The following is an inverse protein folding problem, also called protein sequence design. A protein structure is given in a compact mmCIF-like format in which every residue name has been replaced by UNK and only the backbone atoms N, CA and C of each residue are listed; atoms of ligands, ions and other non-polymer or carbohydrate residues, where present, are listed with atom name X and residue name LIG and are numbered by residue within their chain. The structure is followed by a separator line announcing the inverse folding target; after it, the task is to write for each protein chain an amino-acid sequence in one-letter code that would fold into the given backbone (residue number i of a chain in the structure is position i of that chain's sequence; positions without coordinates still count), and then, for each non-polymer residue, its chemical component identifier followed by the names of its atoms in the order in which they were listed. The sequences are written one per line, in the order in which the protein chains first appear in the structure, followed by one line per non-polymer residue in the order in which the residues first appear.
data_IF_151444894761
#
_entry.id   IF_151444894761
#
_cell.length_a   1.000
_cell.length_b   1.000
_cell.length_c   1.000
_cell.angle_alpha   90.00
_cell.angle_beta   90.00
_cell.angle_gamma   90.00
#
_symmetry.space_group_name_H-M   'P 1'
#
loop_
_entity.id
_entity.type
_entity.pdbx_description
1 polymer ?
#
# COMPACT_ATOMS: atom_id res chain seq x y z
N UNK A 1 -18.79 14.53 -31.79
CA UNK A 1 -17.76 14.20 -30.93
C UNK A 1 -16.38 13.37 -31.74
N UNK A 2 -15.61 13.81 -31.53
CA UNK A 2 -14.05 13.80 -32.22
C UNK A 2 -13.25 12.83 -31.72
N UNK A 3 -13.27 11.89 -32.49
CA UNK A 3 -12.49 9.87 -31.65
C UNK A 3 -11.29 10.50 -31.75
N UNK A 4 -10.45 11.16 -32.32
CA UNK A 4 -9.42 11.70 -31.81
C UNK A 4 -8.94 12.91 -31.01
N UNK A 5 -9.54 13.25 -30.16
CA UNK A 5 -9.63 14.56 -29.07
C UNK A 5 -9.30 13.68 -27.78
N UNK A 6 -8.05 13.56 -27.51
CA UNK A 6 -7.60 13.52 -25.93
C UNK A 6 -7.69 13.87 -24.74
N UNK A 7 -8.03 15.76 -25.10
CA UNK A 7 -9.18 16.47 -24.40
C UNK A 7 -10.15 16.05 -23.45
N UNK A 8 -10.88 14.68 -24.05
CA UNK A 8 -11.96 13.88 -23.18
C UNK A 8 -11.49 13.08 -21.50
N UNK A 9 -10.37 13.24 -21.69
CA UNK A 9 -9.74 12.78 -19.96
C UNK A 9 -9.49 13.94 -18.81
N UNK A 10 -9.75 15.11 -19.82
CA UNK A 10 -9.35 16.34 -19.01
C UNK A 10 -10.72 17.02 -17.78
N UNK A 11 -12.13 16.72 -18.25
CA UNK A 11 -13.13 16.88 -16.74
C UNK A 11 -12.76 16.73 -15.46
N UNK A 12 -12.57 17.56 -14.90
CA UNK A 12 -12.84 17.72 -13.35
C UNK A 12 -14.05 17.16 -13.25
N UNK A 13 -13.51 15.63 -12.64
CA UNK A 13 -14.56 14.43 -12.75
C UNK A 13 -14.77 13.60 -11.00
N UNK A 14 -15.73 13.74 -10.32
CA UNK A 14 -16.55 13.09 -9.38
C UNK A 14 -14.73 12.26 -8.78
N UNK A 15 -14.04 12.49 -7.58
CA UNK A 15 -13.05 11.90 -7.83
C UNK A 15 -13.35 10.11 -7.39
N UNK A 16 -14.23 9.95 -6.62
CA UNK A 16 -14.65 8.34 -6.54
C UNK A 16 -15.18 7.57 -7.80
N UNK A 17 -16.68 7.93 -7.71
CA UNK A 17 -17.12 6.87 -8.99
C UNK A 17 -17.79 7.54 -10.16
N UNK A 18 -17.33 7.66 -11.33
CA UNK A 18 -18.12 7.61 -12.31
C UNK A 18 -19.40 7.14 -13.01
N UNK A 19 -20.62 8.62 -13.20
CA UNK A 19 -21.65 7.62 -13.84
C UNK A 19 -21.62 6.35 -14.84
N UNK A 20 -23.02 5.24 -14.91
CA UNK A 20 -22.33 4.03 -15.72
C UNK A 20 -22.29 4.74 -17.17
N UNK A 21 -23.08 6.08 -17.89
CA UNK A 21 -22.58 6.18 -18.93
C UNK A 21 -21.12 6.58 -19.35
N UNK A 22 -19.91 6.63 -18.39
CA UNK A 22 -19.21 7.27 -18.65
C UNK A 22 -17.89 5.93 -18.65
N UNK A 23 -18.93 5.33 -17.99
CA UNK A 23 -18.23 3.41 -18.28
C UNK A 23 -18.62 3.01 -18.87
N UNK A 24 -19.51 3.06 -19.71
CA UNK A 24 -20.00 2.45 -20.98
C UNK A 24 -19.19 3.31 -22.00
N UNK A 25 -18.88 4.68 -22.21
CA UNK A 25 -18.01 5.01 -23.62
C UNK A 25 -16.79 4.42 -23.69
N UNK A 26 -16.18 4.35 -21.99
CA UNK A 26 -14.95 3.58 -21.67
C UNK A 26 -14.34 2.74 -22.51
N UNK A 27 -15.85 1.73 -22.66
CA UNK A 27 -15.57 0.24 -23.32
C UNK A 27 -15.31 0.62 -24.80
N UNK A 28 -16.25 1.66 -25.07
CA UNK A 28 -17.03 1.73 -26.67
C UNK A 28 -15.67 2.31 -27.45
N UNK A 29 -15.08 2.74 -26.29
CA UNK A 29 -13.72 3.51 -27.66
C UNK A 29 -12.96 2.94 -27.38
N UNK A 30 -12.01 1.82 -26.54
CA UNK A 30 -11.07 1.56 -26.35
C UNK A 30 -9.96 2.20 -25.06
N UNK A 31 -8.87 1.19 -24.62
CA UNK A 31 -8.09 2.35 -23.42
C UNK A 31 -7.11 3.33 -24.75
N UNK A 32 -7.28 4.22 -23.99
CA UNK A 32 -5.89 5.18 -24.69
C UNK A 32 -4.67 5.06 -24.64
N UNK A 33 -3.90 5.05 -25.35
CA UNK A 33 -2.20 4.93 -25.45
C UNK A 33 -1.65 6.07 -24.29
N UNK A 34 -1.35 5.25 -23.16
CA UNK A 34 -0.83 6.22 -22.38
C UNK A 34 0.96 5.93 -21.74
N UNK A 35 1.29 5.44 -23.62
CA UNK A 35 2.87 5.47 -23.97
C UNK A 35 3.41 7.06 -23.26
N UNK A 36 4.98 7.06 -22.19
CA UNK A 36 4.77 8.19 -22.58
C UNK A 36 4.87 8.96 -21.40
N UNK A 37 3.31 8.98 -20.80
CA UNK A 37 2.76 9.67 -19.61
C UNK A 37 3.57 9.16 -17.88
N UNK A 38 3.16 10.28 -17.35
CA UNK A 38 3.64 9.79 -16.37
C UNK A 38 2.48 10.16 -15.17
N UNK A 39 2.17 9.63 -14.15
CA UNK A 39 0.84 9.85 -13.31
C UNK A 39 1.43 9.79 -11.68
N UNK A 40 1.28 10.90 -10.85
CA UNK A 40 1.54 10.22 -9.28
C UNK A 40 0.47 9.90 -9.03
N UNK A 41 0.94 8.90 -8.11
CA UNK A 41 0.00 8.06 -7.49
C UNK A 41 -0.04 7.95 -6.37
N UNK A 42 -1.12 8.72 -5.76
CA UNK A 42 -1.46 9.04 -3.89
C UNK A 42 -2.56 8.18 -3.62
N UNK A 43 -1.94 7.13 -2.63
CA UNK A 43 -2.78 5.86 -2.14
C UNK A 43 -3.32 5.72 -0.79
N UNK A 44 -4.35 4.96 -0.23
CA UNK A 44 -4.77 5.26 1.21
C UNK A 44 -4.64 3.35 1.49
N UNK A 45 -3.28 3.06 1.94
CA UNK A 45 -3.97 1.10 2.23
C UNK A 45 -4.46 1.45 3.55
N UNK A 46 -5.63 1.35 3.32
CA UNK A 46 -6.53 1.36 4.85
C UNK A 46 -7.02 0.12 5.35
N UNK A 47 -6.78 -1.74 5.58
CA UNK A 47 -6.78 -2.41 5.60
C UNK A 47 -5.63 -3.14 5.45
N UNK A 48 -4.64 -3.83 6.67
CA UNK A 48 -3.41 -4.09 6.64
C UNK A 48 -3.72 -5.13 7.23
N UNK A 49 -3.32 -6.02 6.56
CA UNK A 49 -2.64 -7.60 7.69
C UNK A 49 -1.00 -7.72 7.45
N UNK A 50 -0.60 -7.77 8.93
CA UNK A 50 0.67 -7.93 9.00
C UNK A 50 1.16 -9.14 9.58
N UNK A 51 1.97 -9.87 9.23
CA UNK A 51 2.60 -11.34 9.63
C UNK A 51 3.98 -11.02 9.60
N UNK A 52 4.46 -10.23 11.15
CA UNK A 52 5.99 -10.29 11.53
C UNK A 52 6.27 -11.40 12.15
N UNK A 53 7.95 -11.57 12.05
CA UNK A 53 8.48 -12.51 12.63
C UNK A 53 9.73 -11.10 13.53
N UNK A 54 9.42 -10.98 14.86
CA UNK A 54 10.90 -10.08 15.22
C UNK A 54 12.11 -11.12 15.76
N UNK A 55 12.88 -10.77 16.09
CA UNK A 55 14.05 -11.21 16.43
C UNK A 55 14.13 -11.84 18.06
N UNK A 56 13.95 -13.19 18.03
CA UNK A 56 14.13 -14.02 19.48
C UNK A 56 12.39 -13.72 19.87
N UNK A 57 11.65 -13.75 18.91
CA UNK A 57 10.04 -13.23 19.12
C UNK A 57 9.22 -14.34 18.11
N UNK A 58 8.00 -15.14 18.60
CA UNK A 58 6.99 -15.89 18.04
C UNK A 58 6.82 -15.25 16.93
N UNK A 59 6.16 -16.04 15.72
CA UNK A 59 5.39 -14.97 14.86
C UNK A 59 3.98 -14.04 15.32
N UNK A 60 3.78 -12.74 15.13
CA UNK A 60 3.10 -11.65 15.32
C UNK A 60 2.35 -11.28 14.12
N UNK A 61 1.08 -11.49 14.54
CA UNK A 61 -0.17 -11.01 13.37
C UNK A 61 -1.28 -10.38 14.07
N UNK A 62 -0.92 -8.76 13.32
CA UNK A 62 -2.10 -8.22 13.69
C UNK A 62 -3.27 -7.61 11.92
N UNK A 63 -3.44 -6.99 12.48
CA UNK A 63 -5.03 -6.22 11.16
C UNK A 63 -5.00 -4.59 11.68
N UNK A 64 -4.35 -3.58 11.09
CA UNK A 64 -4.57 -2.75 11.13
C UNK A 64 -5.09 -1.71 10.15
N UNK A 65 -5.85 -0.30 10.22
CA UNK A 65 -6.59 0.74 9.52
C UNK A 65 -5.67 1.87 8.51
N UNK A 66 -4.51 1.56 8.75
CA UNK A 66 -3.80 3.49 8.38
C UNK A 66 -2.42 2.39 7.69
N UNK A 67 -2.29 3.34 6.37
CA UNK A 67 -1.19 3.26 5.69
C UNK A 67 -1.18 4.95 4.72
N UNK A 68 -0.10 5.46 4.13
CA UNK A 68 0.23 6.36 3.51
C UNK A 68 0.89 5.82 2.22
N UNK A 69 0.90 5.97 1.49
CA UNK A 69 1.77 5.28 -0.71
C UNK A 69 1.64 6.57 -1.13
N UNK A 70 2.83 6.93 -1.92
CA UNK A 70 3.30 7.87 -2.42
C UNK A 70 3.88 7.18 -3.43
N UNK A 71 3.34 7.09 -5.07
CA UNK A 71 4.04 6.59 -6.10
C UNK A 71 4.27 7.26 -7.09
N UNK A 72 5.32 6.64 -8.34
CA UNK A 72 5.27 7.58 -9.66
C UNK A 72 4.99 6.38 -10.67
N UNK A 73 3.90 6.25 -11.41
CA UNK A 73 3.65 5.70 -12.42
C UNK A 73 4.64 6.16 -14.12
N UNK A 74 5.42 5.46 -14.48
CA UNK A 74 6.21 5.78 -15.68
C UNK A 74 5.32 4.62 -17.05
N UNK A 75 4.28 5.18 -17.93
CA UNK A 75 3.85 4.21 -18.60
C UNK A 75 4.98 4.12 -20.12
N UNK A 76 5.95 3.01 -20.37
CA UNK A 76 6.86 2.81 -21.36
C UNK A 76 5.95 1.84 -22.34
N UNK A 77 5.19 1.60 -22.27
CA UNK A 77 4.30 0.78 -23.66
C UNK A 77 2.82 1.44 -23.02
N UNK A 78 1.78 0.57 -24.04
CA UNK A 78 0.44 1.01 -24.00
C UNK A 78 -0.24 0.80 -22.88
N UNK A 79 0.07 -0.93 -22.45
CA UNK A 79 -0.38 -1.83 -21.62
C UNK A 79 0.58 -1.91 -20.19
N UNK A 80 1.58 -1.05 -20.41
CA UNK A 80 3.23 -1.45 -19.45
C UNK A 80 3.12 -0.24 -18.66
N UNK A 81 3.54 -0.41 -17.49
CA UNK A 81 4.44 0.82 -16.49
C UNK A 81 4.88 0.30 -15.60
N UNK A 82 6.02 1.07 -15.45
CA UNK A 82 6.99 1.16 -14.22
C UNK A 82 6.01 1.34 -12.71
N UNK A 83 6.13 1.10 -11.91
CA UNK A 83 5.68 1.84 -10.47
C UNK A 83 6.99 1.68 -9.29
N UNK A 84 6.94 3.44 -8.97
CA UNK A 84 7.62 3.18 -7.77
C UNK A 84 7.34 4.06 -7.13
N UNK A 85 6.76 3.32 -5.72
CA UNK A 85 5.96 3.46 -4.18
C UNK A 85 7.25 4.09 -2.79
N UNK A 86 6.62 4.62 -2.56
CA UNK A 86 7.39 4.70 -0.85
C UNK A 86 5.80 4.25 -0.22
N UNK A 87 5.96 3.50 0.77
CA UNK A 87 4.79 3.35 1.98
C UNK A 87 4.91 2.95 2.97
N UNK A 88 4.00 4.11 3.87
CA UNK A 88 3.78 3.30 5.51
C UNK A 88 2.81 3.22 5.65
N UNK A 89 2.70 2.08 6.39
CA UNK A 89 1.45 1.15 7.36
C UNK A 89 1.81 1.32 8.39
N UNK A 90 0.59 1.01 9.18
CA UNK A 90 0.75 0.41 10.71
C UNK A 90 -0.41 -0.20 10.81
N UNK A 91 -0.54 -0.88 12.33
CA UNK A 91 -1.75 -1.19 12.67
C UNK A 91 -2.17 -0.28 13.66
N UNK A 92 -2.20 0.83 13.68
CA UNK A 92 -2.99 1.55 15.06
C UNK A 92 -4.37 2.33 13.95
N UNK A 93 -5.62 2.02 15.01
CA UNK A 93 -6.71 2.17 14.52
C UNK A 93 -7.11 3.90 14.87
N UNK A 94 -7.19 4.72 13.78
CA UNK A 94 -7.16 6.23 13.87
C UNK A 94 -8.73 6.46 13.75
N UNK A 95 -9.56 7.07 14.04
CA UNK A 95 -9.19 7.82 15.34
C UNK A 95 -9.56 7.27 16.86
N UNK A 96 -10.10 5.94 16.56
CA UNK A 96 -10.14 5.34 18.05
C UNK A 96 -9.02 4.58 18.21
N UNK A 97 -8.29 5.22 19.55
CA UNK A 97 -7.13 3.99 20.10
C UNK A 97 -7.34 2.50 20.49
N UNK A 98 -6.83 1.92 19.91
CA UNK A 98 -7.00 0.63 19.82
C UNK A 98 -7.22 0.38 21.82
N UNK A 99 -8.41 -0.81 21.52
CA UNK A 99 -9.03 -0.53 23.21
C UNK A 99 -7.86 -1.32 23.82
N UNK A 100 -7.40 -0.58 24.34
CA UNK A 100 -6.33 -0.43 25.24
C UNK A 100 -6.64 -1.60 26.45
N UNK A 101 -6.24 -3.36 26.35
CA UNK A 101 -6.72 -4.10 27.06
C UNK A 101 -6.47 -3.53 28.41
N UNK A 102 -7.53 -3.88 29.27
CA UNK A 102 -7.41 -3.92 30.97
C UNK A 102 -5.70 -4.06 31.40
N UNK A 103 -4.96 -5.38 30.86
CA UNK A 103 -4.17 -5.70 31.03
C UNK A 103 -2.88 -4.35 30.98
N UNK A 104 -3.35 -3.25 30.40
CA UNK A 104 -2.12 -2.38 30.19
C UNK A 104 -1.32 -2.66 29.12
N UNK A 105 -1.16 -3.89 28.46
CA UNK A 105 -0.16 -4.33 26.95
C UNK A 105 -1.19 -3.43 26.12
N UNK A 106 -0.09 -3.24 25.18
CA UNK A 106 -0.44 -3.65 23.73
C UNK A 106 0.58 -3.68 22.47
N UNK A 107 0.53 -4.29 21.85
CA UNK A 107 1.15 -4.22 20.54
C UNK A 107 0.94 -3.52 19.26
N UNK A 108 2.15 -3.28 18.66
CA UNK A 108 2.08 -2.36 17.63
C UNK A 108 2.79 -2.38 17.10
N UNK A 109 2.44 -2.35 15.40
CA UNK A 109 2.88 -3.34 14.22
C UNK A 109 3.27 -2.27 13.24
N UNK A 110 4.22 -1.72 12.84
CA UNK A 110 4.61 -0.76 11.60
C UNK A 110 5.53 -1.38 10.84
N UNK A 111 5.35 -0.77 9.52
CA UNK A 111 6.22 -0.97 8.00
C UNK A 111 6.44 0.06 7.43
N UNK A 112 7.64 0.33 6.90
CA UNK A 112 7.73 1.15 5.83
C UNK A 112 8.36 0.10 4.59
N UNK A 113 7.71 1.16 3.58
CA UNK A 113 8.32 -0.21 2.03
C UNK A 113 8.66 0.85 1.00
N UNK A 114 9.86 0.47 0.06
CA UNK A 114 10.48 1.19 -0.71
C UNK A 114 10.25 0.05 -2.07
N UNK A 115 9.01 0.28 -3.20
CA UNK A 115 8.85 -0.91 -4.35
C UNK A 115 8.66 -0.66 -5.26
N UNK A 116 9.78 -0.92 -6.64
CA UNK A 116 9.72 -1.03 -7.64
C UNK A 116 8.79 -2.22 -8.36
N UNK A 117 7.89 -1.70 -8.81
CA UNK A 117 7.18 -2.70 -9.61
C UNK A 117 6.85 -2.85 -11.39
N UNK A 118 6.88 -3.87 -11.76
CA UNK A 118 6.07 -3.79 -13.73
C UNK A 118 4.78 -4.00 -13.75
N UNK A 119 3.68 -3.41 -14.24
CA UNK A 119 2.76 -3.62 -14.00
C UNK A 119 2.10 -3.32 -15.27
N UNK A 120 1.12 -4.62 -15.76
CA UNK A 120 0.52 -4.65 -16.67
C UNK A 120 -1.22 -4.29 -16.88
N UNK A 121 -1.60 -3.85 -17.74
CA UNK A 121 -3.13 -3.04 -17.78
C UNK A 121 -3.98 -4.05 -18.37
N UNK A 122 -5.41 -4.20 -18.07
CA UNK A 122 -5.62 -5.15 -19.05
C UNK A 122 -7.46 -4.54 -18.78
N UNK A 123 -7.59 -3.43 -19.73
CA UNK A 123 -8.64 -2.69 -19.28
C UNK A 123 -9.04 -2.02 -18.17
N UNK A 124 -9.84 -2.70 -17.41
CA UNK A 124 -9.90 -1.65 -15.74
C UNK A 124 -8.79 -2.51 -15.25
N UNK A 125 -8.69 -3.64 -15.31
CA UNK A 125 -7.86 -4.50 -13.91
C UNK A 125 -6.51 -3.69 -14.48
N UNK A 126 -5.40 -4.01 -13.19
CA UNK A 126 -3.91 -4.24 -13.68
C UNK A 126 -3.60 -4.87 -12.43
N UNK A 127 -2.66 -5.04 -12.74
CA UNK A 127 -1.17 -6.87 -12.16
C UNK A 127 0.01 -6.41 -12.47
N UNK A 128 0.66 -6.55 -11.39
CA UNK A 128 1.78 -5.92 -11.45
C UNK A 128 2.80 -7.18 -10.28
N UNK A 129 4.27 -7.50 -10.77
CA UNK A 129 5.09 -7.57 -9.78
C UNK A 129 6.49 -6.91 -9.90
N UNK A 130 6.90 -7.10 -8.92
CA UNK A 130 8.31 -6.78 -8.78
C UNK A 130 8.76 -6.85 -7.33
N UNK A 131 10.25 -6.13 -6.57
CA UNK A 131 10.86 -6.04 -5.78
C UNK A 131 10.09 -5.18 -4.36
N UNK A 132 10.55 -5.48 -3.35
CA UNK A 132 10.35 -4.68 -2.21
C UNK A 132 11.57 -4.78 -1.05
N UNK A 133 11.72 -3.36 -0.87
CA UNK A 133 12.33 -3.10 0.46
C UNK A 133 11.77 -2.51 1.69
N UNK A 134 11.74 -3.45 2.61
CA UNK A 134 11.36 -2.98 3.82
C UNK A 134 11.76 -3.06 5.29
N UNK A 135 11.32 -2.07 6.27
CA UNK A 135 11.65 -1.72 7.41
C UNK A 135 10.59 -2.00 8.09
N UNK A 136 10.59 -3.30 8.89
CA UNK A 136 9.16 -3.75 10.07
C UNK A 136 9.91 -3.47 11.17
N UNK A 137 8.64 -3.24 12.20
CA UNK A 137 9.49 -2.59 13.49
C UNK A 137 7.94 -3.51 14.55
N UNK A 138 8.11 -3.76 15.44
CA UNK A 138 7.08 -4.29 16.34
C UNK A 138 7.55 -3.78 17.61
N UNK A 139 6.48 -3.08 18.36
CA UNK A 139 6.66 -2.04 19.48
C UNK A 139 5.82 -3.14 20.45
N UNK A 140 6.15 -3.13 21.29
CA UNK A 140 5.65 -3.70 22.51
C UNK A 140 5.63 -2.83 23.77
N UNK A 141 4.52 -2.36 24.20
CA UNK A 141 4.34 -1.38 25.08
C UNK A 141 3.62 -1.71 26.41
N UNK A 142 4.02 -1.37 27.44
CA UNK A 142 3.24 -1.18 28.46
C UNK A 142 2.35 -0.11 29.39
N UNK A 143 1.35 0.37 29.24
CA UNK A 143 0.59 0.97 29.61
C UNK A 143 -0.25 0.88 31.31
N UNK A 144 0.02 1.69 32.16
CA UNK A 144 -0.34 1.64 33.62
C UNK A 144 -1.60 2.69 33.41
N UNK A 145 -2.23 2.51 33.54
CA UNK A 145 -3.48 3.66 33.82
C UNK A 145 -3.84 4.00 34.90
N UNK A 146 -3.00 3.23 36.21
CA UNK A 146 -3.49 3.87 37.67
C UNK A 146 -2.06 4.36 38.36
N UNK A 147 -0.82 3.86 36.97
CA UNK A 147 0.12 4.12 37.99
C UNK A 147 1.06 5.21 37.58
N UNK A 148 1.40 6.23 38.14
CA UNK A 148 1.94 7.22 37.57
C UNK A 148 3.64 7.09 36.88
N UNK A 149 3.84 7.43 36.07
CA UNK A 149 4.75 7.64 35.24
C UNK A 149 6.59 7.43 36.33
N UNK A 150 7.07 7.37 36.03
CA UNK A 150 7.34 6.24 35.05
C UNK A 150 7.25 4.94 34.84
N UNK A 151 6.70 4.16 33.70
CA UNK A 151 6.14 2.60 33.45
C UNK A 151 6.86 1.59 34.12
N UNK A 152 6.68 0.79 34.89
CA UNK A 152 7.32 0.12 35.47
C UNK A 152 8.04 -0.99 35.06
N UNK A 153 7.96 -1.05 33.79
CA UNK A 153 8.74 -2.27 32.78
C UNK A 153 9.07 -1.01 31.23
N UNK A 154 10.47 -1.39 31.07
CA UNK A 154 10.59 -0.18 29.37
C UNK A 154 9.98 -1.24 28.42
N UNK A 155 9.61 -0.02 27.29
CA UNK A 155 8.92 -0.61 26.04
C UNK A 155 9.83 -1.58 25.30
N UNK A 156 9.31 -2.95 24.53
CA UNK A 156 10.47 -3.44 23.88
C UNK A 156 9.86 -2.94 22.11
N UNK A 157 11.15 -2.47 21.95
CA UNK A 157 11.01 -2.53 20.40
C UNK A 157 12.50 -3.15 19.43
N UNK A 158 11.49 -3.48 18.56
CA UNK A 158 12.65 -4.77 17.61
C UNK A 158 12.25 -4.71 16.27
N UNK A 159 13.10 -3.89 15.30
CA UNK A 159 13.18 -3.24 13.85
C UNK A 159 14.05 -4.27 13.30
N UNK A 160 13.69 -4.79 12.20
CA UNK A 160 14.99 -5.29 11.02
C UNK A 160 14.27 -4.98 9.40
N UNK A 161 15.63 -5.19 8.53
CA UNK A 161 15.13 -4.63 7.58
C UNK A 161 14.70 -6.10 6.83
N UNK A 162 14.04 -6.20 5.78
CA UNK A 162 13.48 -7.24 4.56
C UNK A 162 13.71 -6.47 3.34
N UNK A 163 13.67 -7.77 2.53
CA UNK A 163 13.52 -7.60 1.37
C UNK A 163 12.48 -8.74 0.78
N UNK A 164 12.24 -8.61 -0.08
CA UNK A 164 10.91 -9.71 -0.66
C UNK A 164 10.36 -8.99 -1.70
N UNK A 165 8.92 -9.36 -2.25
CA UNK A 165 8.63 -9.26 -3.57
C UNK A 165 6.93 -8.11 -3.27
N UNK A 166 6.91 -7.25 -4.86
CA UNK A 166 5.84 -6.81 -3.95
C UNK A 166 4.31 -7.18 -5.32
N UNK A 167 3.52 -7.44 -5.35
CA UNK A 167 2.04 -7.68 -5.94
C UNK A 167 1.16 -7.06 -5.99
N UNK A 168 1.06 -6.00 -7.08
CA UNK A 168 -0.15 -4.98 -6.68
C UNK A 168 -1.17 -5.53 -7.65
N UNK A 169 -2.38 -4.95 -7.43
CA UNK A 169 -3.66 -5.78 -8.07
C UNK A 169 -4.40 -4.27 -7.74
N UNK A 170 -4.95 -3.99 -8.88
CA UNK A 170 -5.57 -2.67 -8.73
C UNK A 170 -7.26 -2.94 -9.79
N UNK A 171 -8.93 -2.12 -9.36
CA UNK A 171 -9.30 -2.48 -10.53
C UNK A 171 -9.98 -0.85 -10.51
N UNK A 172 -9.47 -0.26 -11.80
CA UNK A 172 -10.20 0.81 -12.07
C UNK A 172 -11.74 1.03 -11.67
N UNK A 173 -11.89 1.97 -10.87
CA UNK A 173 -13.25 2.83 -10.95
C UNK A 173 -14.08 3.61 -10.98
N UNK A 174 -12.92 4.61 -11.41
CA UNK A 174 -13.26 5.84 -12.29
C UNK A 174 -11.84 6.38 -12.85
N UNK A 175 -11.44 7.66 -13.13
CA UNK A 175 -10.75 8.09 -14.06
C UNK A 175 -9.48 7.62 -13.10
N UNK A 176 -9.42 8.76 -12.02
CA UNK A 176 -8.58 8.86 -10.98
C UNK A 176 -8.35 7.24 -10.08
N UNK A 177 -9.63 7.08 -9.73
CA UNK A 177 -9.77 5.85 -8.67
C UNK A 177 -9.53 4.68 -8.38
N UNK A 178 -9.15 3.97 -7.95
CA UNK A 178 -8.91 2.43 -8.17
C UNK A 178 -8.98 2.00 -6.90
N UNK A 179 -9.23 0.50 -6.57
CA UNK A 179 -9.36 -0.24 -4.95
C UNK A 179 -8.47 -1.27 -5.72
N UNK A 180 -7.75 -2.00 -4.77
CA UNK A 180 -6.77 -3.30 -5.24
C UNK A 180 -6.29 -3.55 -3.70
N UNK A 181 -5.82 -4.62 -3.80
CA UNK A 181 -5.06 -5.55 -2.84
C UNK A 181 -3.56 -5.47 -3.29
N UNK A 182 -3.07 -5.30 -2.70
CA UNK A 182 -1.10 -5.45 -2.85
C UNK A 182 -0.64 -6.60 -1.52
N UNK A 183 -0.10 -7.31 -2.21
CA UNK A 183 1.10 -8.57 -1.39
C UNK A 183 2.22 -8.45 -1.21
N UNK A 184 2.84 -8.43 -0.23
CA UNK A 184 4.23 -8.15 0.27
C UNK A 184 4.71 -8.63 0.85
N UNK A 185 5.16 -10.12 0.38
CA UNK A 185 5.91 -10.92 0.77
C UNK A 185 7.62 -10.99 0.67
N UNK A 186 8.08 -11.20 2.14
CA UNK A 186 9.53 -11.03 2.51
C UNK A 186 9.89 -12.60 2.81
N UNK A 187 11.28 -12.08 2.23
CA UNK A 187 12.07 -14.06 2.89
C UNK A 187 13.24 -13.71 3.16
N UNK A 188 13.86 -12.46 3.03
CA UNK A 188 14.96 -12.28 3.45
C UNK A 188 15.64 -11.21 4.11
N UNK A 189 16.61 -11.67 5.65
CA UNK A 189 16.47 -9.93 6.70
C UNK A 189 17.80 -10.36 7.14
N UNK A 190 18.37 -9.65 6.05
CA UNK A 190 20.23 -9.16 6.23
C UNK A 190 20.48 -8.93 7.94
N UNK A 191 19.71 -8.09 8.56
CA UNK A 191 20.16 -7.63 9.76
C UNK A 191 19.59 -8.49 10.98
N UNK A 192 19.65 -9.60 11.14
CA UNK A 192 19.10 -10.51 11.59
C UNK A 192 19.69 -11.62 11.73
N UNK A 193 20.00 -12.87 12.79
CA UNK A 193 20.73 -13.99 12.53
C UNK A 193 20.08 -14.99 11.70
N UNK A 194 19.11 -15.01 12.03
CA UNK A 194 18.48 -15.92 11.30
C UNK A 194 17.94 -15.01 9.86
N UNK A 195 18.52 -15.39 8.63
CA UNK A 195 18.77 -14.28 7.37
C UNK A 195 17.35 -14.81 6.60
N UNK A 196 16.75 -16.06 6.36
CA UNK A 196 15.88 -16.30 5.85
C UNK A 196 15.00 -16.97 6.22
N UNK A 197 13.50 -16.19 6.45
CA UNK A 197 12.31 -15.90 7.42
C UNK A 197 10.78 -15.30 6.26
N UNK A 198 10.46 -16.28 6.38
CA UNK A 198 8.89 -15.60 5.67
C UNK A 198 8.43 -14.67 6.35
N UNK A 199 7.72 -13.57 6.34
CA UNK A 199 6.71 -12.52 6.13
C UNK A 199 6.16 -12.10 5.58
N UNK A 200 5.01 -11.38 5.67
CA UNK A 200 3.84 -10.82 4.79
C UNK A 200 3.01 -9.82 5.11
N UNK A 201 2.58 -8.79 4.46
CA UNK A 201 2.16 -8.01 4.36
C UNK A 201 1.01 -8.19 3.18
N UNK A 202 -0.10 -8.02 3.89
CA UNK A 202 -1.70 -7.91 2.88
C UNK A 202 -2.19 -6.32 2.90
N UNK A 203 -2.38 -5.61 1.95
CA UNK A 203 -3.24 -4.64 2.18
C UNK A 203 -4.26 -4.24 0.98
N UNK A 204 -5.52 -3.97 1.50
CA UNK A 204 -6.26 -3.19 0.81
C UNK A 204 -5.97 -2.05 0.25
N UNK A 205 -5.89 -1.21 -0.87
CA UNK A 205 -5.53 0.17 -0.95
C UNK A 205 -6.44 1.24 -1.44
N UNK A 206 -6.78 2.01 -1.13
CA UNK A 206 -7.33 2.82 -1.91
C UNK A 206 -6.32 3.97 -2.41
N UNK A 207 -6.62 4.05 -4.31
CA UNK A 207 -5.69 5.01 -4.87
C UNK A 207 -6.06 5.62 -6.15
N UNK A 208 -5.13 6.49 -5.73
CA UNK A 208 -5.76 7.94 -6.88
C UNK A 208 -4.09 7.97 -7.72
N UNK A 209 -4.75 8.10 -8.87
CA UNK A 209 -3.79 8.40 -9.77
C UNK A 209 -3.72 9.81 -10.77
N UNK A 210 -2.83 10.71 -10.80
CA UNK A 210 -2.69 11.93 -11.44
C UNK A 210 -1.99 11.83 -12.26
N UNK A 211 -2.25 12.43 -13.52
CA UNK A 211 -1.20 12.65 -15.14
C UNK A 211 -0.60 13.85 -14.64
N UNK A 212 1.04 13.94 -14.35
CA UNK A 212 1.78 14.74 -14.03
C UNK A 212 2.47 15.48 -15.65
N UNK A 213 2.88 14.28 -16.10
CA UNK A 213 3.23 14.58 -17.74
C UNK A 213 2.54 13.60 -19.03
N UNK A 214 2.47 14.56 -19.91
CA UNK A 214 2.00 13.85 -21.37
C UNK A 214 3.08 13.34 -22.01
#
# INVERSE_FOLDING_TARGET
FDKNNPKRYSYPQRIFIQSPDTISKYYKYGQPNLKGELYLQLSLPHINSFHLVPEDEETKVNTGFWGLTIGLDYYYAKYQFLNLNVSAVTDFFVPVPAAVDVSGEYELMSSMYLGLSNNHRYRRFTIGYGLSFSRNTWDFRYYDRFDPPPPTRDPIKKSHISFGFIIPSYFQLGDYFNIGVIYRPSIYRPTLKENFKYEHLLSIDFAWKFRVKK
#
